data_IF_643117527510
#
_entry.id   IF_643117527510
#
_cell.length_a   1.000
_cell.length_b   1.000
_cell.length_c   1.000
_cell.angle_alpha   90.00
_cell.angle_beta   90.00
_cell.angle_gamma   90.00
#
_symmetry.space_group_name_H-M   'P 1'
#
loop_
_entity.id
_entity.type
_entity.pdbx_description
1 polymer ?
#
# COMPACT_ATOMS: atom_id res chain seq x y z
N UNK A 1 27.52 48.30 -25.33
CA UNK A 1 27.02 47.14 -25.03
C UNK A 1 27.36 45.54 -25.00
N UNK A 2 27.38 45.69 -24.02
CA UNK A 2 27.87 44.26 -23.38
C UNK A 2 27.05 43.43 -23.48
N UNK A 3 27.51 42.26 -24.87
CA UNK A 3 26.38 41.37 -24.67
C UNK A 3 27.08 39.91 -24.13
N UNK A 4 26.42 39.99 -23.00
CA UNK A 4 26.87 38.54 -21.94
C UNK A 4 26.36 37.18 -22.96
N UNK A 5 26.98 37.22 -23.54
CA UNK A 5 26.74 35.01 -23.81
C UNK A 5 27.04 34.80 -22.57
N UNK A 6 25.86 33.81 -22.26
CA UNK A 6 25.58 32.56 -21.33
C UNK A 6 25.64 31.31 -22.21
N UNK A 7 27.32 30.56 -21.71
CA UNK A 7 27.28 29.67 -22.10
C UNK A 7 26.62 28.15 -21.48
N UNK A 8 26.15 27.74 -22.75
CA UNK A 8 24.77 26.56 -21.90
C UNK A 8 25.41 25.53 -21.30
N UNK A 9 25.29 25.27 -19.96
CA UNK A 9 25.70 23.98 -18.90
C UNK A 9 25.30 22.62 -19.62
N UNK A 10 26.69 22.04 -19.78
CA UNK A 10 26.44 20.95 -20.38
C UNK A 10 25.67 20.05 -19.50
N UNK A 11 24.61 19.73 -20.00
CA UNK A 11 23.53 18.42 -19.14
C UNK A 11 24.53 17.10 -19.04
N UNK A 12 25.20 17.21 -17.69
CA UNK A 12 25.81 15.69 -17.34
C UNK A 12 24.44 14.21 -17.36
N UNK A 13 24.92 13.57 -18.55
CA UNK A 13 23.99 12.28 -18.91
C UNK A 13 24.50 11.12 -18.26
N UNK A 14 23.18 11.61 -17.23
CA UNK A 14 23.56 10.17 -16.66
C UNK A 14 22.59 8.72 -17.27
N UNK A 15 23.45 7.82 -17.76
CA UNK A 15 23.43 6.52 -17.55
C UNK A 15 21.80 6.33 -18.01
N UNK A 16 21.56 5.10 -19.02
CA UNK A 16 20.84 4.66 -19.81
C UNK A 16 20.47 3.29 -18.46
N UNK A 17 19.33 3.25 -18.33
CA UNK A 17 18.42 1.76 -18.06
C UNK A 17 18.86 0.59 -18.47
N UNK A 18 19.28 -0.24 -17.48
CA UNK A 18 19.69 -1.22 -18.14
C UNK A 18 19.40 -2.53 -18.68
N UNK A 19 19.55 -2.45 -20.21
CA UNK A 19 18.81 -3.34 -21.38
C UNK A 19 17.99 -4.16 -20.65
N UNK A 20 16.53 -4.29 -21.66
CA UNK A 20 15.95 -4.82 -21.32
C UNK A 20 16.43 -6.67 -21.57
N UNK A 21 16.20 -7.27 -20.31
CA UNK A 21 16.98 -9.40 -20.53
C UNK A 21 15.35 -9.64 -21.62
N UNK A 22 15.17 -9.26 -22.72
CA UNK A 22 14.61 -10.65 -23.43
C UNK A 22 15.60 -12.03 -23.04
N UNK A 23 14.86 -12.67 -22.24
CA UNK A 23 15.17 -14.11 -21.80
C UNK A 23 14.44 -14.77 -23.14
N UNK A 24 15.16 -15.92 -24.07
CA UNK A 24 14.60 -16.65 -24.11
C UNK A 24 14.34 -17.63 -24.01
N UNK A 25 12.70 -18.10 -23.84
CA UNK A 25 11.79 -18.92 -22.90
C UNK A 25 12.48 -20.42 -23.34
N UNK A 26 14.11 -21.05 -22.99
CA UNK A 26 13.75 -22.36 -23.08
C UNK A 26 12.37 -23.20 -22.31
N UNK A 27 11.84 -24.14 -22.92
CA UNK A 27 10.85 -24.61 -22.80
C UNK A 27 11.09 -25.06 -20.63
N UNK A 28 10.30 -24.68 -19.97
CA UNK A 28 10.05 -25.71 -18.50
C UNK A 28 10.25 -27.18 -18.71
N UNK A 29 11.34 -27.80 -18.82
CA UNK A 29 11.54 -29.21 -18.55
C UNK A 29 11.06 -29.43 -17.21
N UNK A 30 10.71 -30.23 -16.85
CA UNK A 30 10.61 -31.37 -16.10
C UNK A 30 12.16 -31.89 -15.64
N UNK A 31 12.65 -31.20 -14.76
CA UNK A 31 14.01 -31.63 -14.25
C UNK A 31 13.97 -31.94 -12.78
N UNK A 32 13.40 -32.54 -12.08
CA UNK A 32 13.58 -33.34 -10.64
C UNK A 32 14.69 -32.22 -9.59
N UNK A 33 14.14 -31.14 -8.88
CA UNK A 33 15.13 -30.87 -8.00
C UNK A 33 14.35 -30.70 -6.90
N UNK A 34 14.87 -31.94 -5.41
CA UNK A 34 14.26 -31.60 -4.38
C UNK A 34 15.20 -30.60 -3.79
N UNK A 35 14.34 -29.53 -3.49
CA UNK A 35 15.38 -28.70 -2.29
C UNK A 35 14.42 -27.94 -1.10
N UNK A 36 15.41 -29.09 0.03
CA UNK A 36 14.49 -28.42 1.18
C UNK A 36 15.31 -26.77 1.79
N UNK A 37 15.11 -26.43 2.77
CA UNK A 37 15.36 -25.37 3.56
C UNK A 37 15.81 -24.05 2.63
N UNK A 38 14.31 -23.44 2.48
CA UNK A 38 14.02 -21.86 2.98
C UNK A 38 12.40 -21.40 2.41
N UNK A 39 11.84 -21.62 2.79
CA UNK A 39 10.57 -20.79 2.40
C UNK A 39 10.51 -19.67 3.11
N UNK A 40 10.73 -18.69 2.59
CA UNK A 40 10.64 -17.30 3.06
C UNK A 40 9.35 -17.08 2.58
N UNK A 41 8.20 -17.31 3.73
CA UNK A 41 6.68 -17.00 3.30
C UNK A 41 6.92 -15.96 3.09
N UNK A 42 5.13 -15.51 2.26
CA UNK A 42 5.33 -14.26 2.02
C UNK A 42 5.90 -13.96 0.73
N UNK A 43 6.81 -14.93 -0.19
CA UNK A 43 7.56 -14.77 -1.63
C UNK A 43 6.16 -15.40 -2.70
N UNK A 44 6.86 -15.07 -4.05
CA UNK A 44 6.16 -15.57 -4.90
C UNK A 44 6.01 -17.15 -5.35
N UNK A 45 7.30 -17.61 -4.41
CA UNK A 45 7.30 -19.03 -4.68
C UNK A 45 6.36 -19.73 -3.75
N UNK A 46 6.32 -18.82 -2.38
CA UNK A 46 5.24 -19.35 -1.53
C UNK A 46 3.74 -19.62 -1.80
N UNK A 47 3.42 -18.22 -2.99
CA UNK A 47 1.58 -18.35 -3.26
C UNK A 47 1.73 -19.05 -4.18
N UNK A 48 2.94 -19.77 -5.13
CA UNK A 48 2.46 -20.54 -6.09
C UNK A 48 2.48 -21.97 -5.79
N UNK A 49 3.34 -22.12 -4.47
CA UNK A 49 3.12 -23.52 -3.69
C UNK A 49 1.13 -23.59 -3.15
N UNK A 50 0.83 -22.52 -2.46
CA UNK A 50 -0.31 -22.99 -2.06
C UNK A 50 -1.37 -22.92 -2.94
N UNK A 51 -1.19 -22.03 -4.03
CA UNK A 51 -2.10 -21.92 -5.04
C UNK A 51 -2.18 -24.12 -6.20
N UNK A 52 -1.01 -24.34 -6.07
CA UNK A 52 -0.78 -25.62 -6.44
C UNK A 52 -1.46 -26.44 -5.58
N UNK A 53 -1.25 -26.33 -4.39
CA UNK A 53 -1.86 -26.98 -3.45
C UNK A 53 -3.47 -27.20 -3.53
N UNK A 54 -4.26 -25.64 -3.95
CA UNK A 54 -5.61 -25.76 -4.18
C UNK A 54 -6.52 -26.02 -5.19
N UNK A 55 -5.47 -25.93 -6.37
CA UNK A 55 -5.66 -25.83 -7.86
C UNK A 55 -5.16 -26.90 -8.70
N UNK A 56 -4.41 -27.58 -8.05
CA UNK A 56 -3.60 -28.63 -8.36
C UNK A 56 -2.58 -28.30 -9.61
N UNK A 57 -1.42 -29.00 -9.87
CA UNK A 57 -0.44 -28.98 -11.13
C UNK A 57 -1.22 -28.70 -12.26
N UNK A 58 -0.53 -27.59 -12.73
CA UNK A 58 -0.48 -26.98 -14.28
C UNK A 58 0.72 -26.04 -14.35
N UNK A 59 0.67 -25.83 -15.78
CA UNK A 59 1.54 -24.23 -15.78
C UNK A 59 1.29 -23.09 -15.20
N UNK A 60 2.37 -22.44 -14.33
CA UNK A 60 2.05 -21.37 -13.54
C UNK A 60 0.81 -19.64 -14.30
N UNK A 61 1.51 -19.93 -15.61
CA UNK A 61 0.35 -18.56 -15.76
C UNK A 61 -0.99 -19.51 -16.09
N UNK A 62 -1.08 -20.40 -16.63
CA UNK A 62 -2.43 -21.61 -16.41
C UNK A 62 -3.51 -21.03 -14.88
N UNK A 63 -2.66 -21.23 -14.06
CA UNK A 63 -2.41 -21.41 -12.63
C UNK A 63 -3.09 -19.82 -12.32
N UNK A 64 -2.28 -19.10 -12.37
CA UNK A 64 -2.70 -17.83 -12.21
C UNK A 64 -4.00 -16.94 -12.47
N UNK A 65 -4.42 -17.28 -14.19
CA UNK A 65 -5.36 -17.53 -14.99
C UNK A 65 -6.69 -17.53 -14.28
N UNK A 66 -6.51 -19.04 -13.61
CA UNK A 66 -7.45 -20.04 -13.27
C UNK A 66 -8.06 -19.05 -11.82
N UNK A 67 -7.15 -18.65 -10.54
CA UNK A 67 -7.26 -17.74 -9.34
C UNK A 67 -7.66 -16.88 -9.57
N UNK A 68 -7.26 -15.88 -11.04
CA UNK A 68 -7.83 -14.50 -10.98
C UNK A 68 -8.79 -15.02 -11.49
N UNK A 69 -9.73 -15.62 -12.59
CA UNK A 69 -10.91 -16.33 -12.86
C UNK A 69 -12.03 -16.35 -11.89
N UNK A 70 -11.74 -17.59 -11.34
CA UNK A 70 -12.30 -18.02 -9.72
C UNK A 70 -12.92 -17.10 -8.92
N UNK A 71 -11.63 -16.34 -8.50
CA UNK A 71 -12.04 -15.12 -7.78
C UNK A 71 -12.96 -13.79 -7.63
N UNK A 72 -12.76 -13.40 -9.43
CA UNK A 72 -13.66 -13.12 -10.18
C UNK A 72 -14.99 -13.02 -10.20
N UNK A 73 -15.21 -14.56 -10.47
CA UNK A 73 -16.76 -15.26 -10.45
C UNK A 73 -17.45 -15.58 -9.78
N UNK A 74 -16.89 -15.79 -8.37
CA UNK A 74 -17.32 -15.80 -7.29
C UNK A 74 -17.57 -14.41 -6.65
N UNK A 75 -17.25 -13.42 -7.13
CA UNK A 75 -17.37 -11.88 -6.38
C UNK A 75 -16.90 -12.48 -4.89
N UNK A 76 -15.83 -12.61 -4.78
CA UNK A 76 -14.43 -12.35 -3.30
C UNK A 76 -13.83 -11.30 -3.17
N UNK A 77 -15.20 -10.18 -3.53
CA UNK A 77 -14.69 -9.07 -3.36
C UNK A 77 -14.30 -8.09 -1.65
N UNK A 78 -13.46 -7.75 -1.27
CA UNK A 78 -13.59 -7.13 0.06
C UNK A 78 -13.74 -5.90 -0.10
N UNK A 79 -13.15 -4.74 -0.82
CA UNK A 79 -13.20 -3.57 -0.52
C UNK A 79 -13.18 -2.89 -2.54
N UNK A 80 -13.28 -1.71 -2.71
CA UNK A 80 -13.04 -1.48 -3.77
C UNK A 80 -12.02 0.30 -3.68
N UNK A 81 -11.34 0.56 -4.08
CA UNK A 81 -11.22 2.50 -4.14
C UNK A 81 -11.02 2.33 -5.82
N UNK A 82 -11.37 3.87 -5.71
CA UNK A 82 -11.38 4.90 -7.27
C UNK A 82 -11.57 4.17 -8.33
N UNK A 83 -10.40 3.26 -8.51
CA UNK A 83 -9.33 3.08 -9.70
C UNK A 83 -9.29 1.06 -9.49
N UNK A 84 -9.68 0.81 -8.32
CA UNK A 84 -9.01 -0.85 -8.44
C UNK A 84 -10.31 -1.30 -7.17
N UNK A 85 -10.20 -2.20 -7.35
CA UNK A 85 -11.40 -3.56 -6.66
C UNK A 85 -10.30 -4.84 -5.68
N UNK A 86 -10.42 -5.11 -4.82
CA UNK A 86 -9.77 -5.69 -3.96
C UNK A 86 -10.53 -7.14 -3.54
N UNK A 87 -9.85 -8.31 -3.90
CA UNK A 87 -9.99 -9.93 -2.91
C UNK A 87 -9.29 -10.58 -2.37
N UNK A 88 -10.30 -11.28 -1.79
CA UNK A 88 -9.47 -12.47 -1.60
C UNK A 88 -9.59 -13.56 -2.07
N UNK A 89 -7.91 -14.19 -2.11
CA UNK A 89 -8.04 -15.79 -3.17
C UNK A 89 -8.16 -16.68 -2.19
N UNK A 90 -9.49 -17.36 -2.57
CA UNK A 90 -9.79 -18.90 -1.32
C UNK A 90 -9.10 -19.57 -1.51
N UNK A 91 -9.15 -19.73 0.09
CA UNK A 91 -8.18 -20.55 0.80
C UNK A 91 -6.60 -19.98 0.91
N UNK A 92 -6.19 -18.70 0.51
CA UNK A 92 -5.17 -18.81 0.55
C UNK A 92 -5.31 -17.01 1.54
N UNK A 93 -5.37 -17.49 2.93
CA UNK A 93 -5.26 -15.71 3.41
C UNK A 93 -4.52 -14.90 3.70
N UNK A 94 -3.32 -15.31 3.77
CA UNK A 94 -2.06 -14.17 3.34
C UNK A 94 -1.78 -13.64 2.55
N UNK A 95 -2.61 -13.90 0.83
CA UNK A 95 -2.56 -13.28 -0.08
C UNK A 95 -3.56 -12.56 -0.50
N UNK A 96 -4.05 -11.42 -0.90
CA UNK A 96 -5.22 -11.15 -1.89
C UNK A 96 -4.74 -10.36 -2.94
N UNK A 97 -5.99 -10.07 -3.93
CA UNK A 97 -5.74 -9.70 -5.35
C UNK A 97 -6.24 -8.79 -5.59
N UNK A 98 -4.98 -7.63 -6.15
CA UNK A 98 -5.82 -6.42 -6.16
C UNK A 98 -5.62 -6.16 -8.11
N UNK A 99 -7.06 -5.47 -8.26
CA UNK A 99 -7.47 -5.67 -9.84
C UNK A 99 -7.60 -3.78 -9.89
N UNK A 100 -6.40 -3.24 -10.80
CA UNK A 100 -6.45 -1.78 -11.07
C UNK A 100 -7.13 -1.64 -12.18
N UNK A 101 -8.32 -0.77 -12.36
CA UNK A 101 -8.38 -0.73 -13.64
C UNK A 101 -8.26 1.02 -13.91
N UNK A 102 -7.16 0.96 -14.89
CA UNK A 102 -6.80 1.96 -15.40
C UNK A 102 -8.29 2.68 -16.58
N UNK A 103 -8.31 3.65 -16.51
CA UNK A 103 -9.39 4.77 -16.59
C UNK A 103 -9.58 4.28 -18.49
N UNK A 104 -8.97 3.40 -19.34
CA UNK A 104 -8.71 3.36 -20.09
C UNK A 104 -9.18 1.83 -20.86
N UNK A 105 -8.33 0.83 -19.79
CA UNK A 105 -8.42 -0.75 -19.76
C UNK A 105 -10.05 -1.61 -19.81
N UNK A 106 -10.40 -2.20 -20.49
CA UNK A 106 -11.25 -3.36 -20.04
C UNK A 106 -10.94 -4.03 -19.42
N UNK A 107 -11.75 -4.82 -18.57
CA UNK A 107 -11.71 -6.29 -17.58
C UNK A 107 -11.26 -7.22 -18.28
N UNK A 108 -11.06 -7.70 -19.65
CA UNK A 108 -10.57 -8.27 -20.67
C UNK A 108 -8.92 -8.02 -20.83
N UNK A 109 -8.51 -6.77 -20.99
CA UNK A 109 -7.05 -6.39 -20.95
C UNK A 109 -6.43 -6.91 -19.72
N UNK A 110 -6.98 -6.74 -18.27
CA UNK A 110 -6.37 -7.06 -17.63
C UNK A 110 -5.98 -8.45 -17.11
N UNK A 111 -6.96 -9.09 -18.00
CA UNK A 111 -7.01 -10.80 -17.90
C UNK A 111 -5.86 -11.18 -18.76
N UNK A 112 -5.51 -10.45 -19.98
CA UNK A 112 -4.76 -10.78 -21.15
C UNK A 112 -3.25 -10.83 -20.86
N UNK A 113 -2.57 -10.18 -19.75
CA UNK A 113 -1.18 -10.27 -19.38
C UNK A 113 -0.39 -11.30 -19.05
N UNK A 114 0.99 -11.48 -19.03
CA UNK A 114 1.56 -12.01 -18.85
C UNK A 114 1.97 -12.39 -17.50
N UNK A 115 2.22 -12.87 -16.21
CA UNK A 115 2.46 -12.78 -15.13
C UNK A 115 3.68 -12.80 -14.90
N UNK A 116 3.97 -11.83 -14.12
CA UNK A 116 5.56 -12.18 -13.59
C UNK A 116 6.17 -11.97 -12.08
N UNK A 117 7.01 -12.17 -11.67
CA UNK A 117 7.50 -12.13 -10.09
C UNK A 117 7.64 -10.22 -10.02
N UNK A 118 7.09 -9.87 -9.13
CA UNK A 118 7.27 -8.61 -8.61
C UNK A 118 8.51 -8.74 -7.72
N UNK A 119 9.56 -7.38 -8.07
CA UNK A 119 10.79 -7.89 -6.71
C UNK A 119 10.03 -7.48 -5.68
N UNK A 120 10.46 -8.40 -4.74
CA UNK A 120 10.18 -8.07 -3.37
C UNK A 120 11.50 -7.08 -2.59
N UNK A 121 11.11 -5.63 -3.01
CA UNK A 121 11.45 -4.36 -1.72
C UNK A 121 11.30 -4.89 -0.46
N UNK A 122 10.62 -5.26 0.30
CA UNK A 122 10.46 -5.60 1.60
C UNK A 122 10.27 -6.98 1.78
N UNK A 123 11.50 -7.83 1.75
CA UNK A 123 11.38 -9.16 2.26
C UNK A 123 10.71 -9.82 3.55
N UNK A 124 11.01 -8.68 4.53
CA UNK A 124 10.90 -9.09 5.92
C UNK A 124 8.97 -8.12 6.30
N UNK A 125 8.84 -7.25 5.26
CA UNK A 125 7.67 -6.47 5.95
C UNK A 125 6.16 -7.01 4.94
N UNK A 126 5.15 -6.72 5.28
CA UNK A 126 3.85 -6.74 4.66
C UNK A 126 3.78 -5.38 4.46
N UNK A 127 3.42 -5.21 3.76
CA UNK A 127 3.32 -3.68 3.22
C UNK A 127 2.36 -3.50 2.04
N UNK A 128 1.22 -4.85 1.93
CA UNK A 128 0.59 -4.98 0.92
C UNK A 128 1.33 -5.30 -0.79
N UNK A 129 2.70 -5.27 -0.94
CA UNK A 129 3.56 -4.91 -1.49
C UNK A 129 3.38 -6.62 -2.65
N UNK A 130 3.58 -6.14 -3.68
CA UNK A 130 2.93 -7.34 -4.87
C UNK A 130 4.74 -8.66 -5.11
N UNK A 131 3.84 -9.95 -4.95
CA UNK A 131 4.59 -10.77 -5.13
C UNK A 131 4.63 -11.14 -6.79
N UNK A 132 3.49 -11.21 -7.18
CA UNK A 132 3.37 -11.64 -9.07
C UNK A 132 2.27 -10.73 -9.40
N UNK A 133 2.56 -9.73 -10.62
CA UNK A 133 1.94 -9.10 -11.36
C UNK A 133 1.63 -9.49 -12.48
N UNK A 134 0.70 -8.71 -13.52
CA UNK A 134 1.06 -9.23 -14.94
C UNK A 134 0.88 -7.32 -15.61
N UNK A 135 1.66 -6.20 -14.89
CA UNK A 135 2.19 -5.24 -15.51
C UNK A 135 1.02 -4.45 -16.23
N UNK A 136 -0.45 -4.86 -16.41
CA UNK A 136 -1.64 -4.40 -16.83
C UNK A 136 -2.87 -4.13 -15.80
N UNK A 137 -2.33 -4.18 -14.77
CA UNK A 137 -3.60 -4.14 -13.57
C UNK A 137 -3.71 -5.02 -12.39
N UNK A 138 -3.12 -6.08 -12.58
CA UNK A 138 -3.25 -7.38 -11.37
C UNK A 138 -2.15 -7.38 -10.70
N UNK A 139 -2.78 -7.94 -9.78
CA UNK A 139 -1.38 -7.87 -8.62
C UNK A 139 -1.99 -8.69 -7.79
N UNK A 140 -0.94 -9.85 -7.17
CA UNK A 140 -1.41 -11.13 -6.34
C UNK A 140 -0.38 -9.82 -5.48
N UNK A 141 -0.87 -9.50 -3.60
CA UNK A 141 -0.48 -8.50 -2.79
C UNK A 141 -0.26 -9.18 -1.69
N UNK A 142 1.23 -9.20 -0.98
CA UNK A 142 1.06 -9.77 0.54
C UNK A 142 -0.09 -9.02 1.42
N UNK A 143 -1.29 -10.02 1.79
CA UNK A 143 -2.38 -9.23 2.44
C UNK A 143 -1.82 -8.69 3.93
N UNK A 144 -2.31 -7.45 4.02
CA UNK A 144 -2.11 -6.83 5.56
C UNK A 144 -3.51 -6.78 6.02
N UNK A 145 -3.41 -6.89 7.24
CA UNK A 145 -4.96 -7.26 7.66
C UNK A 145 -5.31 -5.45 8.74
N UNK A 146 -6.16 -5.56 8.68
CA UNK A 146 -6.79 -4.12 9.67
C UNK A 146 -8.03 -3.10 8.15
N UNK A 147 -8.46 -2.11 8.56
CA UNK A 147 -8.83 -1.32 8.21
C UNK A 147 -8.22 0.05 7.28
N UNK A 148 -8.91 0.81 7.09
CA UNK A 148 -8.10 1.76 6.79
C UNK A 148 -8.38 3.06 7.32
N UNK A 149 -7.24 4.17 7.60
CA UNK A 149 -7.04 4.89 9.27
C UNK A 149 -8.09 6.33 8.95
N UNK A 150 -8.58 6.48 8.03
CA UNK A 150 -9.89 7.03 7.48
C UNK A 150 -10.79 6.84 7.32
N UNK A 151 -11.91 7.69 6.92
CA UNK A 151 -13.19 7.43 6.13
C UNK A 151 -13.07 6.74 4.77
N UNK A 152 -14.18 6.31 4.05
CA UNK A 152 -14.50 5.68 2.70
C UNK A 152 -14.54 6.64 1.99
N UNK A 153 -13.82 6.86 1.12
CA UNK A 153 -13.81 7.60 0.22
C UNK A 153 -13.16 9.17 0.51
N UNK A 154 -12.79 9.09 1.57
CA UNK A 154 -11.79 10.53 2.28
C UNK A 154 -11.27 10.84 1.01
N UNK A 155 -10.62 10.69 0.27
CA UNK A 155 -10.44 11.76 -1.21
C UNK A 155 -11.11 12.76 -1.40
N UNK A 156 -12.93 11.98 -1.68
CA UNK A 156 -14.08 13.18 -1.87
C UNK A 156 -14.12 13.35 -1.13
N UNK A 157 -14.21 13.70 -0.07
CA UNK A 157 -14.19 14.55 1.33
C UNK A 157 -13.14 15.94 1.26
N UNK A 158 -11.94 15.26 1.36
CA UNK A 158 -10.77 15.98 0.91
C UNK A 158 -10.79 17.33 -0.37
N UNK A 159 -11.17 17.06 -1.11
CA UNK A 159 -11.87 17.66 -2.41
C UNK A 159 -12.73 18.81 -1.87
N UNK A 160 -14.01 18.23 -1.50
CA UNK A 160 -14.78 18.54 -1.21
C UNK A 160 -15.57 18.37 0.40
N UNK A 161 -14.91 18.71 1.46
CA UNK A 161 -15.12 19.03 2.75
C UNK A 161 -16.59 19.40 3.36
N UNK A 162 -17.24 20.35 2.64
CA UNK A 162 -18.70 20.64 2.91
C UNK A 162 -19.63 19.26 2.64
N UNK A 163 -19.26 18.24 1.57
CA UNK A 163 -20.01 16.69 1.92
C UNK A 163 -20.35 16.09 3.24
N UNK A 164 -19.03 16.02 3.99
CA UNK A 164 -19.05 15.76 5.04
C UNK A 164 -20.27 16.14 5.96
N UNK A 165 -20.81 14.88 6.95
CA UNK A 165 -21.91 14.40 7.85
C UNK A 165 -21.53 14.05 8.86
N UNK A 166 -22.34 14.04 10.09
CA UNK A 166 -21.75 14.10 11.66
C UNK A 166 -21.59 12.28 11.51
N UNK A 167 -22.13 11.50 10.58
CA UNK A 167 -21.29 10.16 10.53
C UNK A 167 -19.88 9.99 10.33
N UNK A 168 -19.53 10.63 9.41
CA UNK A 168 -17.68 11.18 9.10
C UNK A 168 -17.23 11.66 10.15
N UNK A 169 -17.73 12.58 11.08
CA UNK A 169 -17.01 13.26 12.26
C UNK A 169 -17.01 11.96 13.34
N UNK A 170 -18.06 11.39 13.27
CA UNK A 170 -18.15 10.24 14.59
C UNK A 170 -17.26 9.04 14.28
N UNK A 171 -17.05 8.59 13.17
CA UNK A 171 -15.82 7.80 12.59
C UNK A 171 -14.56 8.12 12.82
N UNK A 172 -14.14 9.01 12.51
CA UNK A 172 -13.13 10.20 12.54
C UNK A 172 -12.55 10.06 14.19
N UNK A 173 -13.63 10.74 15.14
CA UNK A 173 -13.51 10.58 16.29
C UNK A 173 -13.54 9.43 17.14
N UNK A 174 -14.10 7.72 17.07
CA UNK A 174 -14.04 6.63 17.34
C UNK A 174 -11.99 6.32 17.17
N UNK A 175 -11.91 6.40 15.88
CA UNK A 175 -10.76 6.00 15.12
C UNK A 175 -9.54 7.28 15.72
N UNK A 176 -9.34 8.10 15.98
CA UNK A 176 -8.34 8.67 16.43
C UNK A 176 -8.42 8.68 17.97
N UNK A 177 -9.52 8.11 18.80
CA UNK A 177 -9.76 7.82 20.12
C UNK A 177 -9.16 6.65 20.45
N UNK A 178 -9.24 5.50 19.58
CA UNK A 178 -8.75 4.07 19.49
C UNK A 178 -7.02 4.30 19.20
N UNK A 179 -6.85 5.02 18.47
CA UNK A 179 -5.48 5.25 17.59
C UNK A 179 -4.42 5.71 19.11
N UNK A 180 -5.28 6.80 19.63
CA UNK A 180 -4.39 7.77 20.45
C UNK A 180 -3.97 6.75 21.87
N UNK A 181 -4.60 5.34 22.18
CA UNK A 181 -4.29 4.30 22.48
C UNK A 181 -3.04 3.38 22.37
N UNK A 182 -2.62 3.20 21.03
CA UNK A 182 -1.60 2.33 20.72
C UNK A 182 -0.53 2.44 21.85
N UNK A 183 0.28 1.80 22.13
CA UNK A 183 1.48 1.37 22.62
C UNK A 183 2.38 2.26 21.74
N UNK A 184 3.25 2.51 22.96
CA UNK A 184 4.52 3.39 22.01
C UNK A 184 5.26 2.22 21.12
N UNK A 185 5.21 1.09 20.94
CA UNK A 185 6.17 -0.04 20.22
C UNK A 185 5.72 0.00 19.03
N UNK A 186 4.11 0.13 19.25
CA UNK A 186 3.75 0.29 17.85
C UNK A 186 3.66 1.26 16.92
N UNK A 187 4.12 2.50 17.40
CA UNK A 187 4.30 3.49 16.66
C UNK A 187 5.42 3.56 16.59
N UNK A 188 6.38 3.13 17.04
CA UNK A 188 8.35 2.98 16.80
C UNK A 188 8.16 2.14 15.66
N UNK A 189 7.59 1.10 15.78
CA UNK A 189 7.61 -0.13 14.54
C UNK A 189 6.76 0.90 13.15
N UNK A 190 5.89 1.24 13.39
CA UNK A 190 5.63 2.19 12.31
C UNK A 190 6.52 3.28 11.75
N UNK A 191 7.01 4.07 12.19
CA UNK A 191 7.58 5.18 12.13
C UNK A 191 8.83 4.16 11.67
N UNK A 192 9.43 3.12 11.94
CA UNK A 192 10.88 2.49 11.64
C UNK A 192 10.18 1.79 10.22
N UNK A 193 9.50 1.22 9.72
CA UNK A 193 8.95 0.98 8.43
C UNK A 193 8.43 2.01 7.12
N UNK A 194 8.14 3.06 8.08
CA UNK A 194 8.02 4.46 7.21
C UNK A 194 9.55 4.74 6.31
N UNK A 195 10.37 4.62 7.57
CA UNK A 195 11.39 5.02 7.51
C UNK A 195 12.69 3.54 6.57
N UNK A 196 12.17 2.69 6.77
CA UNK A 196 12.87 1.30 5.29
C UNK A 196 12.00 1.86 4.02
N UNK A 197 11.28 2.41 4.22
CA UNK A 197 10.35 2.71 2.74
C UNK A 197 11.43 3.95 2.20
N UNK A 198 11.59 4.97 2.95
CA UNK A 198 12.22 6.08 2.79
C UNK A 198 13.76 5.76 2.01
N UNK A 199 14.20 4.78 2.87
CA UNK A 199 15.49 4.80 2.58
C UNK A 199 15.69 3.81 1.03
N UNK A 200 14.96 3.38 0.76
CA UNK A 200 14.51 2.38 -0.57
C UNK A 200 14.19 3.33 -1.60
N UNK A 201 13.19 3.97 -1.52
CA UNK A 201 12.37 4.92 -2.10
C UNK A 201 11.37 5.96 -1.85
N UNK A 202 12.08 7.13 -1.42
CA UNK A 202 10.60 7.78 -0.81
C UNK A 202 9.60 8.07 -1.74
N UNK A 203 9.92 8.07 -2.97
CA UNK A 203 8.60 8.17 -3.76
C UNK A 203 7.25 7.36 -3.90
N UNK A 204 7.37 5.94 -3.16
CA UNK A 204 7.10 4.72 -3.48
C UNK A 204 5.55 5.20 -1.79
N UNK A 205 5.69 6.34 -1.12
CA UNK A 205 5.04 6.44 0.27
C UNK A 205 4.06 7.92 -0.47
N UNK A 206 2.88 7.65 -0.33
CA UNK A 206 2.02 8.41 -0.05
C UNK A 206 1.07 8.58 1.03
N UNK A 207 1.22 9.63 1.95
CA UNK A 207 1.10 10.02 3.30
C UNK A 207 0.23 11.22 3.22
N UNK A 208 -0.39 11.41 2.15
CA UNK A 208 -1.40 12.81 2.04
C UNK A 208 -2.30 11.95 2.69
N UNK A 209 -2.55 10.86 1.75
CA UNK A 209 -3.86 10.50 1.92
C UNK A 209 -3.63 8.88 3.26
N UNK A 210 -4.51 9.46 4.47
CA UNK A 210 -4.84 8.76 5.46
C UNK A 210 -5.32 7.10 4.78
N UNK A 211 -5.74 7.07 4.05
CA UNK A 211 -6.44 5.32 3.60
C UNK A 211 -5.40 4.54 3.28
N UNK A 212 -4.12 4.99 2.82
CA UNK A 212 -3.20 4.42 2.39
C UNK A 212 -2.60 3.69 3.62
N UNK A 213 -2.56 4.10 5.13
CA UNK A 213 -2.34 3.12 6.25
C UNK A 213 -3.83 2.37 6.78
N UNK A 214 -3.23 0.63 6.44
CA UNK A 214 -4.27 -0.12 7.49
C UNK A 214 -3.66 0.06 8.78
N UNK A 215 -4.88 0.16 9.21
CA UNK A 215 -5.01 -0.21 11.04
C UNK A 215 -5.56 -1.46 11.65
N UNK A 216 -4.75 -2.09 12.31
CA UNK A 216 -5.26 -3.23 12.90
C UNK A 216 -5.76 -2.88 14.23
N UNK A 217 -6.32 -2.81 14.79
CA UNK A 217 -7.19 -2.45 15.96
C UNK A 217 -6.73 -3.33 17.34
N UNK A 218 -7.40 -4.47 17.00
CA UNK A 218 -7.04 -5.38 17.68
C UNK A 218 -5.40 -5.77 17.98
N UNK A 219 -5.00 -6.01 16.98
CA UNK A 219 -3.00 -6.39 17.26
C UNK A 219 -2.55 -4.98 17.19
N UNK A 220 -3.26 -4.02 17.41
CA UNK A 220 -2.40 -2.50 17.44
C UNK A 220 -1.44 -2.09 16.35
N UNK A 221 -1.51 -2.80 15.70
CA UNK A 221 -0.58 -2.36 14.38
C UNK A 221 -0.97 -1.53 13.25
N UNK A 222 -0.06 -1.05 12.80
CA UNK A 222 -0.21 0.11 11.49
C UNK A 222 0.98 -0.38 10.83
N UNK A 223 0.53 -0.51 9.22
CA UNK A 223 0.78 -0.73 8.03
C UNK A 223 0.88 -0.27 7.17
N UNK A 224 1.59 0.71 6.21
CA UNK A 224 1.63 1.41 4.89
C UNK A 224 1.66 0.82 4.15
N UNK A 225 0.50 1.03 2.42
CA UNK A 225 0.04 0.08 1.60
C UNK A 225 0.35 1.58 0.53
N UNK A 226 -0.18 0.46 -0.46
CA UNK A 226 -0.23 1.32 -1.99
C UNK A 226 0.93 2.02 -2.01
N UNK A 227 2.14 0.93 -2.00
CA UNK A 227 3.51 1.86 -2.49
C UNK A 227 3.70 1.33 -3.80
N UNK A 228 3.43 2.62 -4.42
CA UNK A 228 3.25 2.61 -6.16
C UNK A 228 4.15 4.01 -6.80
N UNK A 229 5.60 3.31 -7.58
CA UNK A 229 5.93 4.33 -8.04
C UNK A 229 5.80 4.49 -9.58
N UNK A 230 4.72 4.83 -9.90
CA UNK A 230 3.94 4.79 -11.37
C UNK A 230 3.27 6.41 -11.31
N UNK A 231 2.27 6.80 -10.36
CA UNK A 231 2.21 7.56 -9.76
C UNK A 231 2.97 8.95 -9.28
N UNK A 232 2.95 9.94 -10.06
CA UNK A 232 4.01 10.81 -9.48
C UNK A 232 3.77 11.52 -8.59
N UNK A 233 3.48 10.54 -7.29
CA UNK A 233 3.20 10.97 -6.18
C UNK A 233 4.08 12.50 -5.44
N UNK A 234 3.40 12.64 -4.32
CA UNK A 234 4.24 13.89 -3.96
C UNK A 234 4.90 13.34 -2.76
N UNK A 235 6.61 12.77 -2.90
CA UNK A 235 7.31 12.07 -2.31
C UNK A 235 7.32 12.32 -1.01
N UNK A 236 7.62 11.89 -0.27
CA UNK A 236 7.62 11.59 1.42
C UNK A 236 8.78 13.09 1.68
N UNK A 237 8.39 13.50 2.50
CA UNK A 237 8.64 15.25 2.41
C UNK A 237 9.24 15.78 4.07
N UNK A 238 9.03 15.42 4.71
CA UNK A 238 9.48 15.22 6.52
C UNK A 238 8.53 14.01 6.81
N UNK A 239 9.52 14.22 8.22
CA UNK A 239 8.67 12.98 9.52
C UNK A 239 7.14 13.86 10.46
N UNK A 240 6.88 14.72 10.10
CA UNK A 240 6.09 14.78 10.69
C UNK A 240 4.63 14.87 10.02
N UNK A 241 4.52 14.26 8.59
CA UNK A 241 3.70 14.12 7.38
C UNK A 241 3.36 12.37 8.15
N UNK A 242 3.88 11.85 9.35
CA UNK A 242 3.15 10.95 9.78
C UNK A 242 2.43 11.18 10.55
N UNK A 243 2.87 11.91 11.79
CA UNK A 243 1.65 13.00 12.49
C UNK A 243 0.36 13.25 11.57
N UNK A 244 0.48 14.03 10.82
CA UNK A 244 -0.62 14.74 10.20
C UNK A 244 -1.79 13.32 9.41
N UNK A 245 -0.75 11.87 8.85
CA UNK A 245 -1.31 11.25 8.17
C UNK A 245 -2.47 10.54 9.15
N UNK A 246 -1.55 10.04 10.09
CA UNK A 246 -2.13 9.17 11.29
C UNK A 246 -3.35 10.07 12.14
N UNK A 247 -3.30 11.32 12.12
CA UNK A 247 -3.97 11.76 12.85
C UNK A 247 -5.95 12.76 11.53
N UNK A 248 -5.32 12.31 10.76
CA UNK A 248 -6.23 12.59 9.25
C UNK A 248 -6.46 14.53 9.52
N UNK A 249 -5.27 15.30 9.60
CA UNK A 249 -5.10 16.24 9.86
C UNK A 249 -5.68 17.18 9.13
N UNK A 250 -5.69 17.13 7.76
CA UNK A 250 -6.33 17.28 6.28
C UNK A 250 -7.76 17.87 6.10
N UNK A 251 -8.29 16.81 7.31
CA UNK A 251 -10.00 16.57 7.36
C UNK A 251 -10.28 17.21 9.02
N UNK A 252 -9.21 17.06 10.39
CA UNK A 252 -9.46 17.04 11.15
C UNK A 252 -10.51 18.56 11.48
N UNK A 253 -10.48 19.66 11.36
CA UNK A 253 -10.80 20.73 11.68
C UNK A 253 -12.30 20.55 11.04
N UNK A 254 -12.51 19.80 10.07
CA UNK A 254 -13.91 20.01 9.54
C UNK A 254 -14.76 18.92 9.79
N UNK A 255 -14.54 18.05 10.59
CA UNK A 255 -15.22 17.08 11.39
C UNK A 255 -15.50 18.02 12.34
N UNK A 256 -14.75 18.79 13.28
CA UNK A 256 -15.09 19.47 14.62
C UNK A 256 -16.84 20.47 14.11
N UNK A 257 -17.06 20.85 12.66
CA UNK A 257 -18.29 21.45 12.87
C UNK A 257 -19.21 20.42 13.06
N UNK A 258 -19.23 19.23 13.49
CA UNK A 258 -20.18 18.16 13.44
C UNK A 258 -20.15 17.23 14.79
N UNK A 259 -19.37 17.57 15.68
CA UNK A 259 -18.79 17.59 16.67
C UNK A 259 -19.07 18.37 17.94
N UNK A 260 -19.63 18.10 19.53
CA UNK A 260 -20.29 18.76 20.23
C UNK A 260 -18.80 19.23 20.84
N UNK A 261 -18.84 20.09 22.05
CA UNK A 261 -17.52 20.52 22.54
C UNK A 261 -17.00 19.52 23.25
N UNK A 262 -17.33 18.12 24.23
CA UNK A 262 -16.88 17.52 24.49
C UNK A 262 -15.85 16.67 23.46
N UNK A 263 -16.41 16.49 22.40
CA UNK A 263 -16.40 15.52 21.22
C UNK A 263 -14.88 16.04 20.95
N UNK A 264 -14.95 17.42 20.36
CA UNK A 264 -13.94 18.08 20.15
C UNK A 264 -12.54 18.02 21.26
N UNK A 265 -12.98 18.55 22.54
CA UNK A 265 -11.78 18.34 23.41
C UNK A 265 -11.13 16.93 23.72
N UNK A 266 -12.48 16.24 23.23
CA UNK A 266 -11.87 14.67 23.52
C UNK A 266 -10.77 14.15 22.14
N UNK A 267 -11.14 14.66 21.21
CA UNK A 267 -10.62 14.50 19.91
C UNK A 267 -9.10 15.06 20.11
N UNK A 268 -9.18 16.28 20.23
CA UNK A 268 -7.65 17.13 20.72
C UNK A 268 -6.73 16.60 21.55
N UNK A 269 -7.12 15.91 22.69
CA UNK A 269 -6.53 15.63 23.56
C UNK A 269 -6.02 14.07 22.95
N UNK A 270 -6.35 13.23 22.56
CA UNK A 270 -6.38 11.75 21.86
C UNK A 270 -5.08 12.49 20.69
N UNK A 271 -5.29 13.17 19.89
CA UNK A 271 -4.41 13.83 18.57
C UNK A 271 -3.42 14.45 19.65
N UNK A 272 -3.15 14.92 20.74
CA UNK A 272 -2.00 15.72 21.28
C UNK A 272 -1.37 13.84 21.70
N UNK A 273 -1.78 13.44 22.55
CA UNK A 273 -1.40 11.90 23.01
C UNK A 273 -0.39 11.38 21.88
N UNK A 274 -1.40 11.00 20.76
CA UNK A 274 -0.62 10.70 19.45
C UNK A 274 0.35 11.30 18.85
N UNK A 275 0.15 12.48 18.98
CA UNK A 275 1.56 13.61 18.25
C UNK A 275 2.72 12.97 19.19
N UNK A 276 2.45 13.53 20.54
CA UNK A 276 3.87 13.11 21.48
C UNK A 276 4.57 11.63 21.32
N UNK A 277 3.54 10.91 20.71
CA UNK A 277 4.10 9.34 20.71
C UNK A 277 4.76 9.28 19.71
N UNK A 278 4.18 10.00 18.41
CA UNK A 278 5.04 10.39 16.78
C UNK A 278 6.02 11.01 17.01
N UNK A 279 6.29 11.82 17.16
CA UNK A 279 7.65 13.05 17.76
C UNK A 279 8.26 11.89 18.84
N UNK A 280 8.21 11.26 19.71
CA UNK A 280 9.28 10.64 20.23
C UNK A 280 9.46 9.19 19.35
N UNK A 281 9.10 8.61 18.54
CA UNK A 281 9.34 7.24 17.92
C UNK A 281 10.20 8.22 16.80
N UNK A 282 10.04 9.79 16.26
CA UNK A 282 10.95 10.39 15.01
C UNK A 282 11.57 10.34 15.53
N UNK A 283 12.20 10.81 16.71
CA UNK A 283 13.31 11.24 17.65
C UNK A 283 14.25 9.71 17.68
N UNK A 284 13.55 8.94 17.54
CA UNK A 284 14.36 7.49 18.29
C UNK A 284 15.08 6.88 16.15
N UNK A 285 14.18 7.11 15.27
CA UNK A 285 14.18 6.40 14.19
C UNK A 285 14.90 6.97 12.75
N UNK A 286 14.59 8.79 13.55
CA UNK A 286 14.97 9.87 12.42
C UNK A 286 16.23 10.78 12.14
N UNK A 287 16.81 9.99 13.56
CA UNK A 287 17.81 11.14 14.22
C UNK A 287 19.02 10.48 14.29
#
# INVERSE_FOLDING_TARGET
MLVNTISPIKLNTYNTLPARRNFNITPLRQDTVSFGSTQTLHSAEDLMEKIVNIYGKADAQQLLKRVLKDTIKNNFSINSGQYSKFYTIPNINEYGLKISFPIEKTYKEALEGTFERSDDLFPFHNFGQSVITNNKGVYFLKKVNGVPNSIDNWNIFYEHPEKLTDKHAQIYLEKILKLSEFPQKSINNFVQNIKTIVDKNSDLLDLINPNNIMVDFERKLLTPIDLDDTRGGLPFRNPIEIYECLADEELAKQYNRFLNNNEILAAEKARNKLFSKVITAIREVFS
#
